data_IF_066966295092
#
_entry.id   IF_066966295092
#
_cell.length_a   1.000
_cell.length_b   1.000
_cell.length_c   1.000
_cell.angle_alpha   90.00
_cell.angle_beta   90.00
_cell.angle_gamma   90.00
#
_symmetry.space_group_name_H-M   'P 1'
#
loop_
_entity.id
_entity.type
_entity.pdbx_description
1 polymer ?
#
# COMPACT_ATOMS: atom_id res chain seq x y z
N UNK A 1 -4.32 -10.57 -38.90
CA UNK A 1 -3.56 -9.31 -38.89
C UNK A 1 -4.00 -8.87 -37.28
N UNK A 2 -4.68 -8.59 -36.36
CA UNK A 2 -4.64 -8.87 -35.31
C UNK A 2 -3.48 -9.24 -34.04
N UNK A 3 -3.40 -10.23 -34.68
CA UNK A 3 -1.70 -10.69 -33.70
C UNK A 3 -0.80 -10.59 -33.51
N UNK A 4 -0.17 -9.62 -35.03
CA UNK A 4 1.17 -8.53 -35.03
C UNK A 4 0.96 -7.38 -34.34
N UNK A 5 -0.21 -6.99 -34.11
CA UNK A 5 -0.07 -5.49 -33.89
C UNK A 5 -0.36 -5.85 -32.00
N UNK A 6 -0.99 -6.68 -31.46
CA UNK A 6 -1.19 -6.96 -30.29
C UNK A 6 0.51 -7.50 -29.73
N UNK A 7 1.37 -8.42 -31.01
CA UNK A 7 2.62 -8.32 -30.54
C UNK A 7 3.48 -7.38 -30.66
N UNK A 8 3.35 -6.54 -31.35
CA UNK A 8 4.03 -5.37 -31.72
C UNK A 8 3.85 -4.68 -30.30
N UNK A 9 2.86 -4.06 -29.89
CA UNK A 9 2.64 -3.28 -28.45
C UNK A 9 3.28 -4.05 -27.51
N UNK A 10 2.71 -5.35 -27.44
CA UNK A 10 3.13 -5.98 -26.31
C UNK A 10 4.95 -6.18 -26.36
N UNK A 11 5.35 -5.64 -26.85
CA UNK A 11 7.21 -5.92 -27.18
C UNK A 11 7.55 -4.03 -27.03
N UNK A 12 6.52 -3.36 -27.58
CA UNK A 12 6.89 -1.87 -27.10
C UNK A 12 6.59 -1.25 -25.50
N UNK A 13 5.64 -1.63 -25.12
CA UNK A 13 5.26 -1.60 -23.27
C UNK A 13 6.55 -2.70 -22.86
N UNK A 14 7.20 -3.89 -22.88
CA UNK A 14 8.10 -4.38 -22.61
C UNK A 14 10.00 -3.20 -23.04
N UNK A 15 9.42 -2.99 -24.19
CA UNK A 15 11.09 -2.20 -24.37
C UNK A 15 10.83 -0.88 -23.85
N UNK A 16 10.21 -0.39 -23.19
CA UNK A 16 9.42 1.42 -22.91
C UNK A 16 9.57 1.07 -21.09
N UNK A 17 9.99 -0.62 -20.97
CA UNK A 17 9.80 -0.41 -19.16
C UNK A 17 8.13 0.25 -18.62
N UNK A 18 7.17 0.20 -19.50
CA UNK A 18 5.83 0.87 -19.05
C UNK A 18 5.46 -0.49 -18.24
N UNK A 19 5.14 -0.85 -17.35
CA UNK A 19 4.88 -1.57 -16.65
C UNK A 19 2.92 -0.98 -16.36
N UNK A 20 2.17 -1.37 -17.28
CA UNK A 20 0.61 -0.50 -17.53
C UNK A 20 -0.14 -1.93 -16.93
N UNK A 21 0.63 -2.91 -16.54
CA UNK A 21 -0.26 -3.97 -16.14
C UNK A 21 -0.60 -3.36 -14.67
N UNK A 22 0.75 -3.02 -14.08
CA UNK A 22 1.07 -2.65 -12.64
C UNK A 22 0.32 -1.41 -12.13
N UNK A 23 0.63 -0.46 -13.16
CA UNK A 23 -0.15 0.69 -13.06
C UNK A 23 -1.74 0.40 -12.76
N UNK A 24 -2.20 -0.42 -13.90
CA UNK A 24 -3.75 -0.30 -14.14
C UNK A 24 -4.43 -1.57 -12.60
N UNK A 25 -3.34 -2.39 -11.68
CA UNK A 25 -3.82 -2.69 -10.93
C UNK A 25 -3.99 -1.87 -10.14
N UNK A 26 -2.82 -1.11 -10.22
CA UNK A 26 -3.12 -0.01 -9.06
C UNK A 26 -4.28 0.91 -9.21
N UNK A 27 -4.44 0.99 -9.94
CA UNK A 27 -5.12 2.43 -10.16
C UNK A 27 -6.53 2.43 -10.80
N UNK A 28 -7.05 0.88 -10.39
CA UNK A 28 -8.43 0.55 -10.76
C UNK A 28 -9.37 0.98 -9.47
N UNK A 29 -10.46 1.42 -9.55
CA UNK A 29 -11.04 2.39 -8.23
C UNK A 29 -11.81 0.76 -7.62
N UNK A 30 -11.95 -0.19 -8.07
CA UNK A 30 -12.60 -1.08 -7.32
C UNK A 30 -11.81 -2.27 -6.38
N UNK A 31 -10.43 -2.23 -7.27
CA UNK A 31 -9.47 -2.91 -6.68
C UNK A 31 -8.83 -1.98 -5.01
N UNK A 32 -8.90 -0.34 -5.41
CA UNK A 32 -8.38 -0.09 -4.27
C UNK A 32 -9.31 -0.34 -3.20
N UNK A 33 -10.61 0.00 -3.22
CA UNK A 33 -11.61 -0.53 -1.81
C UNK A 33 -10.95 -2.25 -1.64
N UNK A 34 -11.03 -3.22 -1.94
CA UNK A 34 -10.74 -4.59 -1.54
C UNK A 34 -9.09 -4.33 -0.96
N UNK A 35 -8.25 -4.11 -1.95
CA UNK A 35 -7.15 -3.84 -1.38
C UNK A 35 -7.18 -3.40 0.02
N UNK A 36 -7.61 -2.22 0.17
CA UNK A 36 -7.54 -1.30 1.54
C UNK A 36 -8.26 -2.34 2.58
N UNK A 37 -9.23 -2.98 2.27
CA UNK A 37 -9.77 -4.13 3.16
C UNK A 37 -9.24 -4.84 3.73
N UNK A 38 -8.76 -5.79 2.94
CA UNK A 38 -7.27 -6.86 2.92
C UNK A 38 -6.12 -6.50 3.88
N UNK A 39 -5.68 -5.20 3.68
CA UNK A 39 -4.81 -4.86 4.26
C UNK A 39 -5.11 -4.47 5.77
N UNK A 40 -6.43 -4.00 5.64
CA UNK A 40 -6.67 -3.78 6.92
C UNK A 40 -6.80 -4.40 7.98
N UNK A 41 -7.67 -5.83 7.08
CA UNK A 41 -7.73 -6.89 8.12
C UNK A 41 -6.48 -7.88 8.34
N UNK A 42 -5.53 -7.68 8.12
CA UNK A 42 -4.47 -8.64 7.77
C UNK A 42 -3.61 -7.65 8.82
N UNK A 43 -3.58 -6.12 9.23
CA UNK A 43 -2.32 -5.37 10.00
C UNK A 43 -3.29 -5.27 11.05
N UNK A 44 -4.38 -5.57 11.30
CA UNK A 44 -5.60 -5.64 12.71
C UNK A 44 -5.95 -7.10 13.60
N UNK A 45 -5.64 -7.81 12.88
CA UNK A 45 -5.46 -9.48 13.06
C UNK A 45 -4.50 -9.77 13.98
N UNK A 46 -5.03 -11.16 15.82
CA UNK A 46 -4.21 -10.78 16.23
C UNK A 46 -2.75 -11.80 15.67
N UNK A 47 -1.30 -11.00 15.81
CA UNK A 47 -0.28 -11.78 15.63
C UNK A 47 -0.41 -11.09 13.68
N UNK A 48 -0.79 -10.01 13.65
CA UNK A 48 -0.87 -9.63 12.26
C UNK A 48 0.31 -8.52 11.86
N UNK A 49 0.05 -7.80 11.22
CA UNK A 49 1.06 -6.55 10.62
C UNK A 49 1.74 -5.58 11.37
N UNK A 50 0.76 -5.31 12.23
CA UNK A 50 0.95 -4.49 13.56
C UNK A 50 2.01 -5.34 14.53
N UNK A 51 1.68 -6.27 15.07
CA UNK A 51 2.21 -7.19 15.65
C UNK A 51 3.68 -6.99 15.61
N UNK A 52 3.76 -7.53 14.42
CA UNK A 52 4.80 -7.89 13.59
C UNK A 52 5.98 -6.82 13.72
N UNK A 53 5.22 -5.80 13.10
CA UNK A 53 6.42 -4.74 12.91
C UNK A 53 6.60 -4.09 14.61
N UNK A 54 5.82 -3.99 15.19
CA UNK A 54 6.29 -3.92 16.53
C UNK A 54 7.14 -5.02 17.24
N UNK A 55 7.26 -5.88 16.91
CA UNK A 55 8.19 -6.95 17.37
C UNK A 55 9.65 -6.57 16.79
N UNK A 56 9.64 -6.48 15.79
CA UNK A 56 10.68 -6.22 14.95
C UNK A 56 11.70 -5.11 15.22
N UNK A 57 10.75 -4.32 15.42
CA UNK A 57 11.02 -2.70 16.11
C UNK A 57 11.77 -2.62 17.51
N UNK A 58 11.22 -3.97 18.49
CA UNK A 58 11.76 -4.06 19.61
C UNK A 58 12.92 -4.87 19.66
N UNK A 59 12.86 -5.52 18.58
CA UNK A 59 14.29 -6.53 18.39
C UNK A 59 15.44 -5.53 17.77
N UNK A 60 15.16 -4.55 17.41
CA UNK A 60 16.06 -3.62 16.53
C UNK A 60 16.50 -2.96 17.90
N UNK A 61 15.75 -2.50 18.40
CA UNK A 61 15.77 -1.79 19.37
C UNK A 61 17.02 -2.35 20.78
N UNK A 62 16.85 -3.47 21.07
CA UNK A 62 17.48 -4.54 22.00
C UNK A 62 18.50 -4.87 21.87
N UNK A 63 18.74 -4.96 20.14
CA UNK A 63 19.92 -5.44 19.58
C UNK A 63 21.02 -4.20 19.76
N UNK A 64 20.73 -2.66 19.30
CA UNK A 64 21.01 -1.81 19.46
C UNK A 64 22.12 -1.39 20.80
N UNK A 65 21.04 -1.91 22.01
CA UNK A 65 21.46 -1.48 22.96
C UNK A 65 22.31 -2.53 23.58
N UNK A 66 22.72 -4.00 23.05
CA UNK A 66 23.47 -5.04 23.24
C UNK A 66 24.64 -4.51 22.54
N UNK A 67 24.74 -3.67 21.37
CA UNK A 67 26.31 -3.22 20.91
C UNK A 67 26.46 -1.54 21.82
N UNK A 68 28.13 -1.97 21.94
CA UNK A 68 28.63 -1.29 22.85
C UNK A 68 28.85 -0.02 21.67
N UNK A 69 28.96 0.93 22.40
CA UNK A 69 28.84 2.80 22.48
C UNK A 69 29.89 3.04 21.76
N UNK A 70 31.15 2.42 21.27
CA UNK A 70 32.14 2.75 20.31
C UNK A 70 31.93 2.15 18.74
N UNK A 71 31.02 1.38 18.99
CA UNK A 71 30.42 0.32 17.28
C UNK A 71 28.90 1.28 16.46
N UNK A 72 29.81 2.33 15.67
CA UNK A 72 28.61 3.43 15.53
C UNK A 72 27.96 2.72 14.22
N UNK A 73 28.46 1.76 13.66
CA UNK A 73 28.43 1.22 12.44
C UNK A 73 26.99 0.57 12.55
N UNK A 74 27.19 -0.27 13.68
CA UNK A 74 26.28 -0.86 13.95
C UNK A 74 24.87 -0.67 13.95
N UNK A 75 24.97 0.39 15.37
CA UNK A 75 24.08 1.43 15.42
C UNK A 75 23.55 2.19 14.57
N UNK A 76 23.97 2.83 13.47
CA UNK A 76 23.24 3.06 12.31
C UNK A 76 22.72 2.23 11.47
N UNK A 77 23.27 0.63 11.64
CA UNK A 77 22.09 -0.28 10.74
C UNK A 77 21.19 -0.33 11.33
N UNK A 78 21.29 -0.63 13.01
CA UNK A 78 19.82 -0.78 13.56
C UNK A 78 19.23 0.70 13.54
N UNK A 79 19.58 1.50 13.37
CA UNK A 79 18.57 2.55 13.35
C UNK A 79 17.96 3.11 11.94
N UNK A 80 18.59 2.10 11.06
CA UNK A 80 18.43 2.59 9.27
C UNK A 80 17.10 1.56 9.99
N UNK A 81 17.48 0.50 10.00
CA UNK A 81 16.52 -0.79 9.83
C UNK A 81 14.82 -0.59 11.47
N UNK A 82 14.90 0.52 11.94
CA UNK A 82 13.85 1.02 12.73
C UNK A 82 13.23 1.91 11.63
N UNK A 83 13.80 2.38 10.99
CA UNK A 83 13.25 3.59 10.05
C UNK A 83 12.47 2.62 8.53
N UNK A 84 13.18 1.98 8.25
CA UNK A 84 12.30 0.98 7.46
C UNK A 84 11.37 0.16 7.91
N UNK A 85 11.53 0.15 8.84
CA UNK A 85 10.17 -0.93 9.48
C UNK A 85 8.45 -0.06 9.39
N UNK A 86 9.16 1.59 10.31
CA UNK A 86 8.27 2.38 9.79
C UNK A 86 7.50 3.03 8.31
N UNK A 87 8.82 3.36 7.12
CA UNK A 87 8.01 3.10 6.47
C UNK A 87 7.84 1.98 5.65
N UNK A 88 7.43 0.91 5.68
CA UNK A 88 6.48 0.01 5.75
C UNK A 88 5.27 0.15 6.19
N UNK A 89 4.96 0.38 7.55
CA UNK A 89 3.86 0.68 8.36
C UNK A 89 3.28 2.05 7.78
N UNK A 90 4.03 2.65 7.55
CA UNK A 90 3.12 3.85 6.60
C UNK A 90 2.62 3.75 5.70
N UNK A 91 3.57 2.77 4.66
CA UNK A 91 3.25 2.72 3.18
C UNK A 91 1.54 1.98 3.44
N UNK A 92 1.73 0.52 4.51
CA UNK A 92 0.18 0.13 4.60
C UNK A 92 -0.85 0.81 5.17
N UNK A 93 -0.68 1.64 6.01
CA UNK A 93 -1.43 2.75 6.46
C UNK A 93 -2.00 3.74 5.39
N UNK A 94 -1.25 3.59 4.21
CA UNK A 94 -1.64 4.56 3.09
C UNK A 94 -2.89 3.49 2.38
N UNK A 95 -2.24 2.43 2.13
CA UNK A 95 -2.83 1.58 1.17
C UNK A 95 -4.41 1.58 1.56
N UNK A 96 -4.57 0.82 3.36
CA UNK A 96 -5.30 1.21 3.95
C UNK A 96 -6.62 2.53 3.89
N UNK A 97 -6.25 3.89 3.96
CA UNK A 97 -6.45 4.60 3.90
C UNK A 97 -7.38 5.11 2.40
N UNK A 98 -6.48 4.83 1.41
CA UNK A 98 -6.94 4.77 0.09
C UNK A 98 -7.95 4.04 -0.04
N UNK A 99 -8.10 2.79 0.22
CA UNK A 99 -9.67 1.78 -0.12
C UNK A 99 -11.05 2.80 0.99
N UNK A 100 -10.53 3.88 1.87
CA UNK A 100 -11.69 4.42 2.93
C UNK A 100 -12.27 5.23 2.04
N UNK A 101 -11.23 6.12 1.56
CA UNK A 101 -11.65 7.21 1.35
C UNK A 101 -12.36 7.05 -0.32
N UNK A 102 -11.72 5.77 -1.03
CA UNK A 102 -12.89 5.65 -2.54
C UNK A 102 -14.22 5.34 -1.65
N UNK A 103 -14.47 4.17 -0.37
CA UNK A 103 -15.73 3.99 -0.17
C UNK A 103 -16.37 5.57 -0.30
N UNK A 104 -15.95 6.60 0.72
CA UNK A 104 -16.38 7.66 1.07
C UNK A 104 -17.01 7.93 -0.19
N UNK A 105 -15.93 8.44 -1.14
CA UNK A 105 -16.61 8.94 -2.32
C UNK A 105 -17.32 8.46 -3.67
N UNK A 106 -17.13 6.97 -3.29
CA UNK A 106 -18.57 6.03 -4.11
C UNK A 106 -20.18 6.90 -3.09
N UNK A 107 -19.92 6.61 -1.80
CA UNK A 107 -20.89 6.99 -1.05
C UNK A 107 -21.47 9.02 -1.27
N UNK A 108 -20.44 9.62 -1.53
CA UNK A 108 -20.82 11.14 -2.13
C UNK A 108 -21.59 11.30 -3.30
N UNK A 109 -21.35 10.09 -4.26
CA UNK A 109 -21.46 10.06 -5.45
C UNK A 109 -22.94 10.02 -5.55
N UNK A 110 -23.60 8.68 -4.75
CA UNK A 110 -24.80 8.37 -4.91
C UNK A 110 -25.57 8.96 -4.29
N UNK A 111 -25.20 9.70 -2.98
CA UNK A 111 -26.09 10.52 -1.96
C UNK A 111 -26.44 12.00 -3.12
N UNK A 112 -25.42 11.93 -4.18
CA UNK A 112 -25.51 13.57 -4.67
C UNK A 112 -26.69 13.30 -6.37
N UNK A 113 -26.66 11.16 -6.50
CA UNK A 113 -27.31 11.48 -7.59
C UNK A 113 -28.55 11.26 -6.64
N UNK A 114 -29.02 10.84 -5.87
CA UNK A 114 -30.27 10.51 -4.94
C UNK A 114 -30.86 11.79 -5.01
N UNK A 115 -30.02 12.82 -4.49
CA UNK A 115 -30.55 14.27 -4.20
C UNK A 115 -30.78 14.40 -5.48
N UNK A 116 -30.54 14.28 -6.78
CA UNK A 116 -30.42 14.69 -8.36
C UNK A 116 -31.92 14.15 -8.58
N UNK A 117 -32.43 12.71 -8.60
CA UNK A 117 -33.47 12.12 -8.78
C UNK A 117 -34.45 13.06 -7.99
N UNK A 118 -34.45 13.05 -6.63
CA UNK A 118 -35.80 13.72 -5.48
C UNK A 118 -35.78 15.01 -6.15
N UNK A 119 -34.66 15.87 -7.07
CA UNK A 119 -35.48 17.02 -7.40
C UNK A 119 -35.65 17.34 -8.63
N UNK A 120 -35.89 16.13 -9.42
CA UNK A 120 -36.30 15.91 -10.90
C UNK A 120 -37.90 15.33 -10.65
N UNK A 121 -38.17 14.82 -9.60
CA UNK A 121 -39.85 14.14 -9.55
C UNK A 121 -40.34 15.68 -8.41
#
# INVERSE_FOLDING_TARGET
MRNALTRLALWLVRRLGINVLEQTRLNTPADAVARGQRWEAFYHEEGGLADMIARLRQDYFEAASAVGHRDNDKLYEFAVADRMAREIEREVVQIIYTGKAEVERRAAVERENSARILRAL
#
